data_IF_074026015377
#
_entry.id   IF_074026015377
#
_cell.length_a   1.000
_cell.length_b   1.000
_cell.length_c   1.000
_cell.angle_alpha   90.00
_cell.angle_beta   90.00
_cell.angle_gamma   90.00
#
_symmetry.space_group_name_H-M   'P 1'
#
loop_
_entity.id
_entity.type
_entity.pdbx_description
1 polymer ?
#
# COMPACT_ATOMS: atom_id res chain seq x y z
N UNK A 1 1.57 28.60 2.41
CA UNK A 1 0.95 28.58 0.77
C UNK A 1 2.09 28.64 0.43
N UNK A 2 2.15 26.94 0.07
CA UNK A 2 3.23 26.21 -1.67
C UNK A 2 2.71 26.32 -2.38
N UNK A 3 2.68 27.35 -3.60
CA UNK A 3 2.46 27.92 -4.58
C UNK A 3 3.63 26.35 -5.42
N UNK A 4 2.99 25.25 -5.58
CA UNK A 4 3.51 24.71 -6.77
C UNK A 4 3.07 25.26 -7.74
N UNK A 5 3.89 25.31 -8.82
CA UNK A 5 3.58 25.51 -10.34
C UNK A 5 2.98 24.25 -10.82
N UNK A 6 1.41 24.76 -11.17
CA UNK A 6 0.60 23.97 -11.95
C UNK A 6 1.29 23.21 -13.33
N UNK A 7 1.73 22.07 -13.13
CA UNK A 7 2.27 21.52 -14.34
C UNK A 7 1.20 21.46 -15.47
N UNK A 8 1.15 22.05 -16.37
CA UNK A 8 0.09 21.71 -17.19
C UNK A 8 -0.51 20.91 -17.65
N UNK A 9 -1.48 20.08 -17.58
CA UNK A 9 -1.91 18.37 -18.05
C UNK A 9 -0.76 18.11 -19.06
N UNK A 10 -0.50 16.78 -18.72
CA UNK A 10 -0.28 16.27 -20.07
C UNK A 10 -1.05 16.14 -20.71
N UNK A 11 -0.42 16.95 -22.47
CA UNK A 11 -1.59 16.72 -23.52
C UNK A 11 -1.36 15.52 -24.40
N UNK A 12 -3.03 15.12 -24.46
CA UNK A 12 -2.61 13.66 -25.42
C UNK A 12 -1.98 14.01 -26.64
N UNK A 13 -1.73 15.63 -27.28
CA UNK A 13 -0.60 15.62 -28.35
C UNK A 13 0.64 15.48 -28.32
N UNK A 14 1.29 15.78 -27.30
CA UNK A 14 2.25 15.48 -26.61
C UNK A 14 2.99 14.23 -26.97
N UNK A 15 2.29 12.96 -26.13
CA UNK A 15 2.01 11.87 -26.30
C UNK A 15 2.00 11.44 -27.62
N UNK A 16 1.28 11.51 -28.63
CA UNK A 16 0.83 11.26 -29.59
C UNK A 16 1.87 11.64 -30.79
N UNK A 17 2.00 13.11 -30.84
CA UNK A 17 3.66 13.27 -31.34
C UNK A 17 4.87 12.92 -31.72
N UNK A 18 5.51 12.27 -29.87
CA UNK A 18 6.14 11.49 -29.80
C UNK A 18 6.09 10.00 -30.39
N UNK A 19 4.79 9.19 -30.17
CA UNK A 19 4.69 8.00 -30.39
C UNK A 19 4.68 7.74 -31.95
N UNK A 20 4.46 9.07 -32.53
CA UNK A 20 4.43 9.16 -34.13
C UNK A 20 5.54 9.06 -34.84
N UNK A 21 6.46 9.92 -34.40
CA UNK A 21 7.86 10.34 -34.49
C UNK A 21 8.78 8.97 -34.74
N UNK A 22 8.39 8.30 -33.19
CA UNK A 22 9.79 7.21 -32.37
C UNK A 22 8.91 5.99 -33.21
N UNK A 23 7.91 5.43 -32.83
CA UNK A 23 7.04 4.18 -33.10
C UNK A 23 6.54 4.21 -34.64
N UNK A 24 5.63 5.12 -34.98
CA UNK A 24 5.18 5.21 -36.14
C UNK A 24 3.46 5.73 -36.05
N UNK A 25 2.86 5.67 -36.73
CA UNK A 25 1.27 6.56 -36.51
C UNK A 25 0.03 5.95 -35.60
N UNK A 26 -0.05 7.20 -34.35
CA UNK A 26 -1.27 6.49 -33.57
C UNK A 26 -2.31 5.92 -34.17
N UNK A 27 -2.78 5.42 -33.65
CA UNK A 27 -4.75 4.91 -34.21
C UNK A 27 -5.43 4.95 -33.13
N UNK A 28 -5.34 5.05 -31.92
CA UNK A 28 -6.43 4.98 -30.43
C UNK A 28 -5.10 5.57 -29.34
N UNK A 29 -5.68 6.84 -28.60
CA UNK A 29 -5.15 6.92 -27.61
C UNK A 29 -6.17 7.15 -26.19
N UNK A 30 -6.03 6.38 -25.42
CA UNK A 30 -7.07 6.17 -23.88
C UNK A 30 -6.58 6.59 -23.03
N UNK A 31 -6.95 7.68 -22.20
CA UNK A 31 -6.41 8.05 -21.01
C UNK A 31 -7.38 7.13 -20.04
N UNK A 32 -6.15 6.86 -19.24
CA UNK A 32 -7.13 5.92 -17.84
C UNK A 32 -7.42 6.58 -17.39
N UNK A 33 -8.85 6.06 -16.25
CA UNK A 33 -9.39 6.69 -15.39
C UNK A 33 -9.14 6.74 -13.54
N UNK A 34 -7.83 7.27 -13.79
CA UNK A 34 -7.07 6.67 -12.21
C UNK A 34 -6.16 8.13 -11.63
N UNK A 35 -5.86 8.56 -10.81
CA UNK A 35 -4.93 9.59 -10.15
C UNK A 35 -3.91 9.34 -10.55
N UNK A 36 -3.02 9.01 -10.87
CA UNK A 36 -1.86 8.81 -11.61
C UNK A 36 -2.23 8.99 -13.38
N UNK A 37 -1.59 9.88 -14.21
CA UNK A 37 -1.61 10.34 -15.63
C UNK A 37 -1.59 9.03 -16.15
N UNK A 38 -1.84 8.29 -16.94
CA UNK A 38 -1.58 6.80 -17.62
C UNK A 38 -2.36 7.13 -19.15
N UNK A 39 -2.12 6.40 -20.19
CA UNK A 39 -2.74 6.02 -21.35
C UNK A 39 -2.42 4.77 -22.00
N UNK A 40 -4.08 4.26 -22.43
CA UNK A 40 -3.35 3.13 -23.58
C UNK A 40 -3.41 3.80 -24.97
N UNK A 41 -2.58 2.83 -25.74
CA UNK A 41 -2.27 3.58 -27.08
C UNK A 41 -1.86 2.89 -27.85
N UNK A 42 -2.96 2.59 -29.31
CA UNK A 42 -2.31 1.94 -30.10
C UNK A 42 -1.77 2.56 -31.34
N UNK A 43 -0.66 2.43 -31.87
CA UNK A 43 0.41 2.60 -32.90
C UNK A 43 0.41 1.37 -34.03
N UNK A 44 0.71 2.36 -35.40
CA UNK A 44 1.30 0.98 -36.58
C UNK A 44 2.86 1.00 -36.46
N UNK A 45 3.53 0.10 -36.50
CA UNK A 45 5.15 0.26 -36.56
C UNK A 45 5.29 -1.31 -37.62
N UNK A 46 5.83 -1.05 -38.55
CA UNK A 46 5.99 -1.70 -40.00
C UNK A 46 4.75 -2.32 -40.04
N UNK A 47 3.73 -1.64 -40.22
CA UNK A 47 2.60 -1.95 -40.38
C UNK A 47 1.59 -2.85 -39.89
N UNK A 48 2.06 -3.04 -38.65
CA UNK A 48 1.88 -4.22 -37.61
C UNK A 48 1.04 -3.25 -36.50
N UNK A 49 0.15 -3.51 -36.01
CA UNK A 49 -0.23 -2.75 -34.83
C UNK A 49 0.57 -3.15 -33.30
N UNK A 50 1.12 -1.60 -33.21
CA UNK A 50 1.54 -2.38 -31.29
C UNK A 50 1.12 -1.85 -30.35
N UNK A 51 0.78 -2.55 -29.58
CA UNK A 51 0.25 -1.46 -28.16
C UNK A 51 0.83 -1.35 -26.95
N UNK A 52 0.58 0.06 -26.64
CA UNK A 52 1.72 1.17 -25.77
C UNK A 52 0.96 1.44 -24.68
N UNK A 53 1.80 1.03 -23.24
CA UNK A 53 1.31 2.09 -21.89
C UNK A 53 1.95 3.02 -21.78
N UNK A 54 1.18 4.16 -21.88
CA UNK A 54 2.21 5.85 -21.10
C UNK A 54 2.47 6.11 -19.64
N UNK A 55 2.99 6.12 -19.01
CA UNK A 55 2.96 6.45 -17.39
C UNK A 55 3.49 7.76 -17.16
N UNK A 56 2.68 8.21 -16.88
CA UNK A 56 3.10 9.83 -16.32
C UNK A 56 3.54 9.83 -14.38
N UNK A 57 4.05 10.92 -14.49
CA UNK A 57 4.46 10.92 -12.75
C UNK A 57 3.42 11.39 -12.26
N UNK A 58 3.40 11.11 -11.20
CA UNK A 58 2.50 11.57 -9.95
C UNK A 58 2.82 12.53 -8.82
N UNK A 59 2.14 14.22 -8.78
CA UNK A 59 2.06 14.88 -8.36
C UNK A 59 1.77 14.62 -6.94
N UNK A 60 2.77 15.03 -6.44
CA UNK A 60 3.18 15.40 -4.64
C UNK A 60 3.11 13.97 -4.10
N UNK A 61 2.85 13.07 -4.16
CA UNK A 61 2.81 11.65 -3.22
C UNK A 61 3.57 10.77 -4.10
N UNK A 62 4.18 10.93 -5.20
CA UNK A 62 5.25 9.64 -5.76
C UNK A 62 6.46 9.82 -4.82
N UNK A 63 7.11 8.27 -4.79
CA UNK A 63 8.41 7.95 -4.30
C UNK A 63 9.53 7.68 -4.74
N UNK A 64 9.39 7.54 -6.12
CA UNK A 64 10.33 7.45 -7.12
C UNK A 64 9.68 8.07 -8.69
N UNK A 65 10.48 8.67 -9.21
CA UNK A 65 9.89 9.23 -10.71
C UNK A 65 9.55 8.08 -11.87
N UNK A 66 9.08 8.52 -12.90
CA UNK A 66 8.90 7.41 -13.80
C UNK A 66 9.76 7.21 -14.64
N UNK A 67 11.33 7.91 -14.15
CA UNK A 67 12.54 7.62 -14.54
C UNK A 67 12.99 6.58 -14.48
N UNK A 68 13.35 6.77 -12.50
CA UNK A 68 13.77 5.65 -11.53
C UNK A 68 12.94 4.14 -12.38
N UNK A 69 12.04 4.87 -12.31
CA UNK A 69 11.28 3.39 -12.25
C UNK A 69 11.29 2.89 -13.90
N UNK A 70 11.33 2.97 -14.71
CA UNK A 70 11.70 2.98 -16.22
C UNK A 70 13.48 2.32 -16.43
N UNK A 71 14.45 3.10 -15.80
CA UNK A 71 15.73 2.26 -15.10
C UNK A 71 15.56 1.22 -14.55
N UNK A 72 14.98 0.57 -13.56
CA UNK A 72 14.72 -0.69 -13.54
C UNK A 72 14.37 -1.66 -13.62
N UNK A 73 13.03 -1.50 -14.70
CA UNK A 73 12.96 -1.85 -15.46
C UNK A 73 13.42 -2.34 -16.53
N UNK A 74 14.58 -1.80 -17.15
CA UNK A 74 15.21 -1.84 -17.83
C UNK A 74 16.19 -2.51 -17.65
N UNK A 75 16.70 -2.80 -16.44
CA UNK A 75 17.26 -3.79 -15.91
C UNK A 75 17.35 -5.17 -15.63
N UNK A 76 16.05 -4.80 -15.25
CA UNK A 76 15.00 -6.40 -15.17
C UNK A 76 14.91 -7.23 -16.25
N UNK A 77 14.89 -6.42 -17.52
CA UNK A 77 14.62 -6.91 -18.82
C UNK A 77 16.18 -7.15 -19.25
N UNK A 78 16.65 -6.59 -18.87
CA UNK A 78 18.59 -7.18 -19.23
C UNK A 78 18.66 -8.12 -18.26
N UNK A 79 18.16 -8.73 -17.24
CA UNK A 79 18.56 -10.26 -16.72
C UNK A 79 17.44 -11.17 -17.53
N UNK A 80 16.34 -10.98 -18.14
CA UNK A 80 16.00 -11.49 -18.64
C UNK A 80 14.32 -12.24 -17.72
N UNK A 81 13.97 -10.91 -16.79
CA UNK A 81 12.92 -10.83 -15.70
C UNK A 81 11.69 -10.48 -16.83
N UNK A 82 10.55 -10.97 -16.96
CA UNK A 82 9.75 -10.81 -17.95
C UNK A 82 8.89 -9.59 -17.24
N UNK A 83 9.19 -8.52 -17.92
CA UNK A 83 8.50 -6.63 -17.92
C UNK A 83 8.17 -6.24 -18.94
N UNK A 84 7.37 -4.97 -19.07
CA UNK A 84 7.56 -4.25 -20.05
C UNK A 84 8.46 -3.41 -20.26
N UNK A 85 8.94 -3.64 -22.02
CA UNK A 85 9.70 -2.94 -22.40
C UNK A 85 9.66 -1.44 -22.66
N UNK A 86 10.24 -0.93 -22.35
CA UNK A 86 10.86 0.81 -22.78
C UNK A 86 11.17 1.15 -24.00
N UNK A 87 10.18 1.46 -23.80
CA UNK A 87 10.52 2.03 -25.88
C UNK A 87 11.37 3.85 -25.35
N UNK A 88 11.26 4.35 -24.39
CA UNK A 88 11.25 5.73 -24.33
C UNK A 88 10.94 6.85 -23.69
N UNK A 89 11.22 7.95 -23.45
CA UNK A 89 10.85 8.82 -22.05
C UNK A 89 10.41 9.92 -22.89
N UNK A 90 9.23 10.65 -22.31
CA UNK A 90 8.94 11.61 -23.19
C UNK A 90 9.08 13.05 -21.97
N UNK A 91 10.22 13.25 -22.14
CA UNK A 91 10.28 14.88 -21.00
C UNK A 91 9.62 16.00 -20.82
N UNK A 92 8.81 16.57 -22.20
CA UNK A 92 7.78 17.61 -21.88
C UNK A 92 6.55 16.81 -21.14
N UNK A 93 6.35 15.32 -21.15
CA UNK A 93 5.21 15.09 -20.65
C UNK A 93 5.04 14.58 -19.08
N UNK A 94 6.88 14.20 -18.91
CA UNK A 94 7.32 13.70 -17.22
C UNK A 94 6.17 11.97 -17.43
N UNK A 95 6.68 11.43 -18.88
CA UNK A 95 5.93 10.18 -18.64
C UNK A 95 7.31 9.30 -19.29
N UNK A 96 6.93 7.88 -19.93
CA UNK A 96 7.82 7.04 -20.18
C UNK A 96 6.81 6.26 -20.93
N UNK A 97 7.08 5.66 -22.06
CA UNK A 97 6.85 4.84 -23.08
C UNK A 97 6.95 3.47 -22.98
N UNK A 98 6.30 2.69 -22.86
CA UNK A 98 6.11 0.96 -22.28
C UNK A 98 5.57 -0.22 -23.30
N UNK A 99 5.60 -1.04 -22.61
CA UNK A 99 4.74 -2.24 -23.66
C UNK A 99 3.11 -2.38 -22.99
N UNK A 100 2.47 -2.21 -23.24
CA UNK A 100 0.86 -2.65 -23.15
C UNK A 100 0.63 -4.69 -22.73
N UNK A 101 1.25 -4.59 -21.78
CA UNK A 101 1.17 -6.01 -21.70
C UNK A 101 -0.01 -7.02 -22.65
N UNK A 102 -0.13 -7.97 -22.51
CA UNK A 102 -1.04 -8.42 -23.11
C UNK A 102 -1.39 -9.41 -21.15
N UNK A 103 -2.84 -10.01 -21.78
CA UNK A 103 -3.60 -10.38 -20.04
C UNK A 103 -4.69 -9.99 -19.56
N UNK A 104 -4.58 -9.75 -18.50
CA UNK A 104 -5.00 -9.17 -17.22
C UNK A 104 -3.88 -8.92 -16.37
N UNK A 105 -4.38 -7.85 -15.48
CA UNK A 105 -3.69 -7.87 -14.07
C UNK A 105 -3.79 -8.53 -13.01
N UNK A 106 -2.86 -8.80 -12.23
CA UNK A 106 -3.39 -9.53 -10.51
C UNK A 106 -4.53 -8.54 -10.32
N UNK A 107 -5.14 -8.76 -9.41
CA UNK A 107 -5.82 -10.47 -8.58
C UNK A 107 -6.51 -11.01 -9.69
N UNK A 108 -5.83 -12.57 -9.54
CA UNK A 108 -6.17 -13.35 -10.82
C UNK A 108 -7.83 -14.17 -10.53
N UNK A 109 -8.80 -12.77 -10.20
CA UNK A 109 -10.09 -13.48 -9.88
C UNK A 109 -10.92 -13.65 -10.90
N UNK A 110 -10.99 -13.89 -12.26
CA UNK A 110 -11.75 -14.46 -12.94
C UNK A 110 -11.16 -15.79 -13.88
N UNK A 111 -10.20 -16.56 -13.06
CA UNK A 111 -9.60 -17.87 -13.52
C UNK A 111 -10.04 -18.78 -12.12
N UNK A 112 -9.79 -20.58 -12.81
CA UNK A 112 -10.29 -21.20 -12.17
C UNK A 112 -8.45 -21.48 -10.93
N UNK A 113 -9.22 -22.38 -10.02
CA UNK A 113 -7.93 -22.21 -8.72
C UNK A 113 -6.56 -23.20 -9.27
N UNK A 114 -6.33 -23.96 -10.32
CA UNK A 114 -5.54 -24.34 -10.67
C UNK A 114 -4.66 -23.29 -11.75
N UNK A 115 -5.11 -22.60 -12.67
CA UNK A 115 -5.15 -21.99 -12.99
C UNK A 115 -4.09 -20.59 -12.07
N UNK A 116 -4.73 -20.48 -11.29
CA UNK A 116 -4.09 -19.73 -10.06
C UNK A 116 -2.60 -20.08 -9.78
N UNK A 117 -2.94 -21.28 -9.44
CA UNK A 117 -1.83 -21.62 -8.85
C UNK A 117 -0.40 -21.50 -9.66
N UNK A 118 -0.53 -22.70 -11.33
CA UNK A 118 0.14 -22.26 -12.29
C UNK A 118 0.76 -20.71 -12.59
N UNK A 119 0.09 -19.60 -12.49
CA UNK A 119 0.22 -17.82 -12.69
C UNK A 119 1.58 -17.62 -11.67
N UNK A 120 0.67 -18.27 -10.31
CA UNK A 120 1.65 -17.77 -8.97
C UNK A 120 2.90 -18.76 -9.18
N UNK A 121 2.89 -19.73 -9.52
CA UNK A 121 4.06 -20.91 -9.64
C UNK A 121 5.38 -19.83 -10.30
N UNK A 122 4.71 -19.38 -11.65
CA UNK A 122 5.59 -18.34 -12.63
C UNK A 122 6.19 -17.51 -12.33
N UNK A 123 4.95 -16.67 -11.23
CA UNK A 123 5.24 -15.13 -10.52
C UNK A 123 6.42 -15.55 -9.64
N UNK A 124 6.13 -16.55 -8.56
CA UNK A 124 7.67 -16.92 -7.99
C UNK A 124 8.72 -17.02 -8.35
N UNK A 125 9.01 -17.95 -10.02
CA UNK A 125 9.93 -18.27 -10.32
C UNK A 125 10.56 -16.81 -10.79
N UNK A 126 9.96 -15.85 -11.61
CA UNK A 126 10.52 -14.73 -11.73
C UNK A 126 10.63 -13.40 -10.30
N UNK A 127 10.35 -13.61 -9.49
CA UNK A 127 10.59 -13.23 -7.89
C UNK A 127 12.01 -13.28 -7.15
N UNK A 128 12.20 -14.89 -7.73
CA UNK A 128 13.29 -15.54 -7.22
C UNK A 128 14.61 -15.09 -8.02
N UNK A 129 14.41 -15.09 -9.57
CA UNK A 129 14.90 -14.72 -10.76
C UNK A 129 15.59 -12.83 -10.47
N UNK A 130 14.24 -12.47 -9.42
CA UNK A 130 14.46 -10.34 -9.44
C UNK A 130 15.42 -10.28 -8.65
N UNK A 131 15.55 -11.12 -7.33
CA UNK A 131 16.26 -11.49 -6.24
C UNK A 131 17.60 -11.57 -6.98
N UNK A 132 17.93 -12.75 -7.51
CA UNK A 132 18.97 -13.02 -7.98
C UNK A 132 20.32 -11.94 -8.51
N UNK A 133 19.93 -10.80 -9.18
CA UNK A 133 19.79 -9.69 -9.97
C UNK A 133 21.07 -8.81 -8.59
N UNK A 134 22.16 -9.04 -9.09
CA UNK A 134 23.21 -7.91 -8.08
C UNK A 134 22.92 -6.52 -8.16
N UNK A 135 22.80 -6.50 -6.72
CA UNK A 135 22.35 -4.91 -6.74
C UNK A 135 23.04 -3.98 -7.38
N UNK A 136 24.69 -3.74 -7.40
CA UNK A 136 25.14 -2.69 -8.13
C UNK A 136 24.58 -3.20 -9.66
N UNK A 137 23.54 -3.20 -10.26
CA UNK A 137 23.54 -3.36 -11.58
C UNK A 137 22.08 -2.35 -11.28
N UNK A 138 21.74 -1.67 -10.44
CA UNK A 138 20.30 -0.88 -10.01
C UNK A 138 21.42 0.70 -9.75
N UNK A 139 22.55 0.97 -9.52
CA UNK A 139 22.87 2.16 -9.19
C UNK A 139 22.55 3.50 -10.40
N UNK A 140 22.83 2.84 -11.48
CA UNK A 140 21.88 4.10 -11.97
C UNK A 140 20.09 4.42 -11.94
N UNK A 141 19.76 3.72 -11.51
CA UNK A 141 18.09 4.29 -10.72
C UNK A 141 18.21 4.58 -9.70
N UNK A 142 19.35 4.90 -9.51
CA UNK A 142 19.66 5.57 -7.51
C UNK A 142 19.38 5.53 -6.74
N UNK A 143 19.05 3.46 -7.00
CA UNK A 143 19.22 3.10 -5.67
C UNK A 143 20.17 2.55 -4.86
N UNK A 144 20.70 3.32 -3.62
CA UNK A 144 21.15 2.85 -2.62
C UNK A 144 21.28 1.69 -2.16
N UNK A 145 23.02 1.06 -2.30
CA UNK A 145 23.02 -0.37 -1.37
C UNK A 145 23.61 -0.20 -0.14
N UNK A 146 22.27 -0.29 0.99
CA UNK A 146 22.60 -0.76 2.30
C UNK A 146 24.11 -1.39 2.60
N UNK A 147 24.23 -0.76 3.86
CA UNK A 147 25.73 -1.20 4.87
C UNK A 147 25.29 -1.89 5.96
N UNK A 148 25.38 -3.53 6.04
CA UNK A 148 24.92 -3.43 7.79
C UNK A 148 23.27 -4.10 7.79
N UNK A 149 22.85 -5.24 8.85
CA UNK A 149 21.44 -5.22 9.01
C UNK A 149 20.13 -4.70 9.15
N UNK A 150 20.87 -3.48 10.05
CA UNK A 150 20.17 -2.22 10.04
C UNK A 150 19.56 -1.47 9.04
N UNK A 151 20.21 -1.16 8.32
CA UNK A 151 20.27 0.01 6.98
C UNK A 151 19.66 -1.41 6.05
N UNK A 152 19.54 -2.49 5.95
CA UNK A 152 19.12 -3.49 5.13
C UNK A 152 17.62 -3.43 5.87
N UNK A 153 17.19 -3.60 6.85
CA UNK A 153 16.33 -4.07 6.96
C UNK A 153 15.06 -2.83 7.08
N UNK A 154 15.92 -1.74 7.64
CA UNK A 154 15.16 -0.11 7.60
C UNK A 154 14.99 0.32 6.50
N UNK A 155 16.41 0.35 4.86
CA UNK A 155 16.58 0.32 3.57
C UNK A 155 15.39 1.44 3.24
N UNK A 156 14.13 1.64 2.76
CA UNK A 156 13.11 2.48 1.92
C UNK A 156 11.72 2.97 3.48
N UNK A 157 12.01 2.19 4.31
CA UNK A 157 11.13 2.45 5.37
C UNK A 157 11.55 4.05 6.26
N UNK A 158 13.21 4.34 6.04
CA UNK A 158 13.66 5.80 7.12
C UNK A 158 13.13 7.15 5.76
N UNK A 159 12.72 6.83 4.74
CA UNK A 159 12.20 7.72 3.69
C UNK A 159 10.58 8.38 3.88
N UNK A 160 9.99 6.61 3.93
CA UNK A 160 8.40 6.99 4.82
C UNK A 160 8.65 7.69 6.11
N UNK A 161 9.48 7.56 6.91
CA UNK A 161 9.30 8.11 8.43
C UNK A 161 9.57 9.67 8.57
N UNK A 162 11.20 9.70 7.83
CA UNK A 162 11.25 11.05 7.38
C UNK A 162 9.96 12.00 6.65
N UNK A 163 9.05 11.51 5.90
CA UNK A 163 8.46 12.19 4.96
C UNK A 163 7.24 12.33 5.79
N UNK A 164 6.46 11.61 6.72
CA UNK A 164 5.73 11.54 7.92
C UNK A 164 5.74 12.47 8.79
N UNK A 165 7.29 12.64 9.17
CA UNK A 165 7.19 13.69 10.43
C UNK A 165 6.99 14.82 9.25
N UNK A 166 7.33 15.11 8.62
CA UNK A 166 7.65 16.51 7.54
C UNK A 166 6.61 16.92 7.77
N UNK A 167 5.23 16.05 7.55
CA UNK A 167 4.21 16.67 7.61
C UNK A 167 3.14 16.27 8.43
N UNK A 168 3.35 15.73 9.79
CA UNK A 168 2.66 15.24 11.00
C UNK A 168 2.44 16.62 11.35
N UNK A 169 1.06 16.72 12.08
CA UNK A 169 0.42 18.31 12.22
C UNK A 169 -0.85 17.63 13.47
N UNK A 170 -1.07 16.46 13.83
CA UNK A 170 -1.89 15.97 14.84
C UNK A 170 -0.44 14.48 15.75
N UNK A 171 -1.31 14.53 16.69
CA UNK A 171 -0.26 12.97 17.20
C UNK A 171 -0.69 11.74 16.50
N UNK A 172 -0.08 10.71 16.37
CA UNK A 172 -0.11 9.30 15.85
C UNK A 172 0.67 8.57 16.54
N UNK A 173 0.07 8.37 17.35
CA UNK A 173 0.42 7.31 18.83
C UNK A 173 0.77 6.10 18.47
N UNK A 174 0.36 5.39 17.66
CA UNK A 174 0.17 4.18 16.77
C UNK A 174 1.59 4.02 16.02
N UNK A 175 2.01 5.11 14.90
CA UNK A 175 2.43 5.20 14.03
C UNK A 175 4.43 5.12 15.05
N UNK A 176 4.13 6.12 15.93
CA UNK A 176 5.19 6.15 16.61
C UNK A 176 6.15 5.15 17.57
N UNK A 177 4.65 4.23 18.01
CA UNK A 177 5.03 3.18 18.84
C UNK A 177 5.92 2.41 17.57
N UNK A 178 5.24 2.28 16.15
CA UNK A 178 5.81 0.85 15.31
C UNK A 178 7.09 1.51 14.73
N UNK A 179 7.00 2.93 14.46
CA UNK A 179 8.80 3.34 14.31
C UNK A 179 9.62 3.03 15.54
N UNK A 180 9.32 3.27 16.46
CA UNK A 180 10.15 2.90 17.70
C UNK A 180 10.46 1.30 17.95
N UNK A 181 9.42 0.49 18.01
CA UNK A 181 9.54 -1.06 17.98
C UNK A 181 9.94 -1.41 16.71
N UNK A 182 9.91 -0.79 15.91
CA UNK A 182 10.49 -1.53 14.84
C UNK A 182 12.28 -1.51 14.38
N UNK A 183 12.54 -0.03 14.79
CA UNK A 183 14.53 0.38 14.64
C UNK A 183 14.65 -1.08 16.24
N UNK A 184 14.14 -1.13 17.14
CA UNK A 184 14.69 -1.85 18.35
C UNK A 184 15.01 -3.67 17.98
N UNK A 185 13.97 -3.80 17.04
CA UNK A 185 13.69 -5.69 16.67
C UNK A 185 14.22 -5.66 15.13
N UNK A 186 15.16 -4.87 14.95
CA UNK A 186 15.73 -5.70 13.09
C UNK A 186 16.24 -6.39 12.98
N UNK A 187 15.87 -7.72 12.13
CA UNK A 187 16.81 -8.89 12.30
C UNK A 187 18.65 -8.57 11.57
N UNK A 188 19.34 -8.93 13.28
CA UNK A 188 20.61 -8.15 13.33
C UNK A 188 21.74 -9.47 12.47
N UNK A 189 20.98 -10.85 11.87
CA UNK A 189 21.51 -11.76 11.43
C UNK A 189 21.38 -11.62 9.77
N UNK A 190 20.40 -10.56 9.43
CA UNK A 190 20.45 -10.42 7.77
C UNK A 190 20.92 -9.07 7.25
N UNK A 191 22.05 -9.06 6.83
CA UNK A 191 22.51 -8.29 6.47
C UNK A 191 23.24 -8.28 4.76
N UNK A 192 22.85 -9.30 4.41
CA UNK A 192 22.54 -9.41 2.51
C UNK A 192 21.89 -8.50 1.75
N UNK A 193 22.30 -7.24 1.42
CA UNK A 193 21.28 -6.44 0.36
C UNK A 193 21.23 -7.43 -1.27
N UNK A 194 19.92 -7.54 -1.45
CA UNK A 194 19.21 -7.69 -2.73
C UNK A 194 18.30 -6.42 -3.30
N UNK A 195 18.15 -6.96 -4.48
CA UNK A 195 16.86 -6.13 -5.17
C UNK A 195 15.82 -6.66 -4.46
N UNK A 196 14.76 -5.89 -4.37
CA UNK A 196 13.01 -6.39 -3.34
C UNK A 196 12.71 -5.10 -4.40
N UNK A 197 11.58 -5.77 -4.79
CA UNK A 197 10.66 -5.80 -5.67
C UNK A 197 9.71 -4.09 -5.24
N UNK A 198 9.14 -4.47 -3.70
CA UNK A 198 8.54 -3.29 -3.17
C UNK A 198 7.42 -3.61 -2.35
N UNK A 199 6.51 -3.28 -3.84
CA UNK A 199 5.02 -3.56 -3.93
C UNK A 199 4.88 -5.07 -4.62
N UNK A 200 5.02 -6.11 -3.75
CA UNK A 200 4.98 -7.21 -3.92
C UNK A 200 3.28 -8.07 -4.91
N UNK A 201 3.23 -8.56 -5.83
CA UNK A 201 2.32 -9.32 -6.56
C UNK A 201 1.55 -8.86 -7.65
N UNK A 202 2.60 -7.44 -8.34
CA UNK A 202 1.58 -6.56 -8.82
C UNK A 202 2.26 -7.04 -10.78
N UNK A 203 1.60 -8.03 -11.32
CA UNK A 203 1.95 -8.68 -12.40
C UNK A 203 0.62 -8.51 -13.08
N UNK A 204 1.08 -8.63 -14.56
CA UNK A 204 -0.08 -9.02 -15.70
C UNK A 204 0.32 -10.59 -15.70
N UNK A 205 -0.90 -11.41 -16.31
CA UNK A 205 -1.11 -12.76 -16.36
C UNK A 205 -2.06 -13.19 -17.54
N UNK A 206 -1.62 -14.32 -18.50
CA UNK A 206 -1.98 -14.56 -19.45
C UNK A 206 -1.97 -15.96 -20.52
N UNK A 207 -2.99 -16.61 -20.14
CA UNK A 207 -2.61 -18.38 -20.47
C UNK A 207 -1.93 -19.62 -19.39
N UNK A 208 -2.01 -19.02 -18.12
CA UNK A 208 -1.80 -19.93 -17.32
C UNK A 208 -0.38 -19.27 -17.22
N UNK A 209 0.20 -18.19 -16.69
CA UNK A 209 1.40 -17.47 -16.77
C UNK A 209 1.57 -15.95 -16.86
N UNK A 210 2.48 -15.81 -16.00
CA UNK A 210 2.89 -14.00 -15.80
C UNK A 210 3.60 -13.55 -17.20
N UNK A 211 2.73 -12.47 -17.93
CA UNK A 211 2.96 -11.66 -18.92
C UNK A 211 4.11 -10.34 -18.57
N UNK A 212 4.38 -10.38 -17.40
CA UNK A 212 5.60 -9.68 -16.22
C UNK A 212 5.05 -9.30 -15.29
N UNK A 213 6.03 -8.47 -14.87
CA UNK A 213 5.95 -7.62 -13.26
C UNK A 213 5.89 -6.66 -13.56
N UNK A 214 4.97 -5.64 -12.91
CA UNK A 214 4.71 -4.15 -13.37
C UNK A 214 4.93 -3.61 -11.66
N UNK A 215 4.59 -2.20 -11.65
CA UNK A 215 4.38 -1.84 -10.90
C UNK A 215 6.11 -1.44 -9.71
N UNK A 216 7.04 -1.23 -9.88
CA UNK A 216 7.92 -1.49 -9.50
C UNK A 216 8.69 0.03 -8.66
N UNK A 217 7.53 0.81 -8.61
CA UNK A 217 7.98 2.35 -7.65
C UNK A 217 8.50 2.64 -6.70
N UNK A 218 8.31 1.08 -5.88
CA UNK A 218 9.07 1.09 -4.35
C UNK A 218 9.71 0.11 -4.59
N UNK A 219 10.51 -0.08 -5.70
CA UNK A 219 11.92 -0.93 -5.90
C UNK A 219 12.95 -0.54 -4.73
N UNK A 220 13.76 -1.27 -4.35
CA UNK A 220 14.63 -0.51 -3.56
C UNK A 220 15.87 -1.91 -3.33
N UNK A 221 17.32 -1.54 -2.40
CA UNK A 221 18.05 -2.81 -2.18
C UNK A 221 17.54 -2.57 -0.55
N UNK A 222 17.54 -3.84 -0.10
CA UNK A 222 17.35 -4.66 0.96
C UNK A 222 17.03 -6.35 0.91
N UNK A 223 16.09 -6.50 1.98
CA UNK A 223 16.08 -7.93 2.63
C UNK A 223 14.37 -8.22 1.48
N UNK A 224 14.76 -9.46 1.02
CA UNK A 224 14.05 -10.13 -0.12
C UNK A 224 12.70 -10.33 1.07
N UNK A 225 13.07 -10.88 2.30
CA UNK A 225 11.62 -10.95 3.05
C UNK A 225 10.43 -10.04 3.15
N UNK A 226 11.18 -8.32 2.73
CA UNK A 226 10.10 -7.94 2.42
C UNK A 226 8.87 -8.03 1.17
N UNK A 227 9.66 -8.55 0.72
CA UNK A 227 8.69 -8.99 -0.90
C UNK A 227 7.82 -10.55 -0.53
N UNK A 228 8.11 -10.97 0.47
CA UNK A 228 6.94 -12.79 0.78
C UNK A 228 6.48 -11.78 1.84
N UNK A 229 6.58 -11.02 2.84
CA UNK A 229 5.65 -10.01 3.71
C UNK A 229 4.80 -9.13 3.05
N UNK A 230 5.34 -8.44 1.90
CA UNK A 230 4.33 -8.23 0.64
C UNK A 230 3.07 -8.90 0.22
N UNK A 231 3.63 -10.47 -0.29
CA UNK A 231 2.42 -11.21 -0.12
C UNK A 231 1.70 -11.43 0.23
N UNK A 232 2.20 -11.46 1.71
CA UNK A 232 0.98 -12.10 3.14
C UNK A 232 0.17 -11.26 3.43
N UNK A 233 0.62 -9.64 3.22
CA UNK A 233 -0.69 -8.59 3.30
C UNK A 233 -1.20 -8.31 2.00
N UNK A 234 -1.15 -9.01 0.55
CA UNK A 234 -1.66 -8.40 -0.18
C UNK A 234 -2.67 -9.74 -0.25
N UNK A 235 -2.55 -11.02 -0.16
CA UNK A 235 -3.24 -11.87 -0.11
C UNK A 235 -5.07 -11.91 0.62
N UNK A 236 -4.18 -10.60 2.22
CA UNK A 236 -5.39 -10.27 2.67
C UNK A 236 -6.85 -10.28 1.73
N UNK A 237 -6.62 -9.23 0.81
CA UNK A 237 -7.35 -8.19 -0.24
C UNK A 237 -7.52 -9.17 -1.05
N UNK A 238 -6.45 -9.51 -2.03
CA UNK A 238 -6.42 -10.07 -3.22
C UNK A 238 -5.95 -11.78 -3.00
N UNK A 239 -6.22 -12.82 -2.96
CA UNK A 239 -6.61 -13.81 -2.56
C UNK A 239 -5.46 -14.53 -3.97
N UNK A 240 -4.29 -15.23 -3.44
CA UNK A 240 -3.39 -16.01 -4.75
C UNK A 240 -3.24 -17.43 -4.15
N UNK A 241 -4.50 -17.91 -3.86
CA UNK A 241 -4.08 -19.36 -3.80
C UNK A 241 -3.76 -19.81 -2.29
N UNK A 242 -3.29 -20.71 -2.56
CA UNK A 242 -2.34 -21.00 -1.51
C UNK A 242 -0.71 -20.26 -1.16
N UNK A 243 -0.94 -19.83 0.07
CA UNK A 243 0.14 -18.84 0.08
C UNK A 243 1.56 -19.63 1.16
N UNK A 244 0.84 -20.64 1.89
CA UNK A 244 2.00 -21.34 2.45
C UNK A 244 2.70 -22.25 1.64
N UNK A 245 1.85 -22.74 0.48
CA UNK A 245 2.81 -23.62 -0.46
C UNK A 245 3.91 -22.22 -1.56
N UNK A 246 3.29 -21.46 -1.13
CA UNK A 246 3.85 -19.88 -2.68
C UNK A 246 5.07 -19.83 -1.39
N UNK A 247 5.54 -19.73 -0.24
CA UNK A 247 6.68 -19.34 0.55
C UNK A 247 7.26 -20.34 0.50
N UNK A 248 6.69 -21.87 0.42
CA UNK A 248 7.75 -22.91 0.20
C UNK A 248 8.40 -23.45 -0.92
N UNK A 249 7.82 -23.28 -1.92
CA UNK A 249 8.09 -22.68 -3.38
C UNK A 249 9.43 -22.00 -3.56
N UNK A 250 9.10 -20.30 -2.63
CA UNK A 250 10.17 -19.67 -2.73
C UNK A 250 11.44 -20.03 -2.44
N UNK A 251 11.46 -20.50 -1.19
CA UNK A 251 12.42 -21.18 -0.35
C UNK A 251 12.99 -22.24 -0.87
N UNK A 252 12.38 -23.09 -2.03
CA UNK A 252 13.23 -24.20 -2.68
C UNK A 252 13.74 -23.74 -4.03
N UNK A 253 13.48 -22.61 -4.37
CA UNK A 253 13.56 -22.16 -5.43
C UNK A 253 15.01 -20.95 -5.53
N UNK A 254 14.88 -20.07 -4.66
CA UNK A 254 15.92 -19.07 -3.91
C UNK A 254 16.68 -19.89 -3.52
N UNK A 255 16.84 -20.82 -2.41
CA UNK A 255 18.30 -21.61 -1.73
C UNK A 255 17.92 -21.02 -0.37
N UNK A 256 16.97 -19.80 -0.18
CA UNK A 256 16.93 -18.91 1.04
C UNK A 256 16.08 -19.68 1.98
N UNK A 257 16.81 -19.71 2.86
CA UNK A 257 15.87 -20.80 4.07
C UNK A 257 14.42 -19.36 4.61
N UNK A 258 13.35 -19.72 4.85
CA UNK A 258 12.30 -18.74 5.58
C UNK A 258 12.46 -18.88 7.04
N UNK A 259 12.85 -17.22 6.98
CA UNK A 259 12.85 -17.15 8.66
C UNK A 259 10.94 -16.33 8.98
N UNK A 260 10.78 -17.03 9.77
CA UNK A 260 9.20 -16.38 10.37
C UNK A 260 9.32 -15.26 11.40
N UNK A 261 10.25 -15.21 11.96
CA UNK A 261 10.41 -13.78 12.68
C UNK A 261 11.04 -12.97 11.65
N UNK A 262 11.79 -12.96 10.74
CA UNK A 262 12.50 -12.14 9.51
C UNK A 262 11.18 -11.20 9.01
N UNK A 263 10.10 -12.39 8.48
CA UNK A 263 8.84 -12.02 7.68
C UNK A 263 7.99 -11.53 8.31
N UNK A 264 7.72 -11.85 9.79
CA UNK A 264 7.10 -11.44 10.44
C UNK A 264 7.59 -9.57 10.76
N UNK A 265 8.39 -9.31 11.08
CA UNK A 265 9.11 -7.85 11.36
C UNK A 265 9.03 -7.64 9.96
N UNK A 266 9.06 -7.83 8.46
CA UNK A 266 8.90 -7.41 7.21
C UNK A 266 7.68 -7.02 7.24
N UNK A 267 6.89 -7.86 7.89
CA UNK A 267 5.17 -7.78 7.79
C UNK A 267 4.82 -6.04 8.44
N UNK A 268 5.24 -6.26 9.53
CA UNK A 268 4.95 -4.81 10.00
C UNK A 268 5.71 -3.80 9.69
N UNK A 269 6.67 -3.81 9.12
CA UNK A 269 7.58 -2.55 8.44
C UNK A 269 6.83 -2.06 7.12
N UNK A 270 6.40 -3.08 6.44
CA UNK A 270 6.08 -2.93 4.86
C UNK A 270 4.17 -2.45 4.87
N UNK A 271 3.53 -3.13 5.99
CA UNK A 271 2.28 -2.14 6.70
C UNK A 271 2.35 -0.95 6.94
N UNK A 272 3.59 -0.77 8.20
CA UNK A 272 3.35 0.87 8.33
C UNK A 272 3.67 1.60 7.27
N UNK A 273 3.95 1.40 6.08
CA UNK A 273 4.50 2.21 5.29
C UNK A 273 3.32 3.01 4.64
N UNK A 274 2.27 2.17 4.41
CA UNK A 274 1.37 2.85 3.78
C UNK A 274 0.48 3.88 4.86
N UNK A 275 0.24 3.62 5.93
CA UNK A 275 -0.16 4.73 7.24
C UNK A 275 0.92 5.77 7.10
N UNK A 276 2.14 5.68 7.20
CA UNK A 276 3.42 7.03 7.13
C UNK A 276 3.04 7.34 5.84
N UNK A 277 2.39 6.69 4.69
CA UNK A 277 2.68 7.94 3.44
C UNK A 277 1.21 8.53 3.30
N UNK A 278 0.15 7.71 3.74
CA UNK A 278 -1.29 8.76 3.46
C UNK A 278 -1.88 9.28 5.02
N UNK A 279 -0.91 9.44 6.02
CA UNK A 279 -0.54 10.90 7.19
C UNK A 279 -1.03 11.73 6.55
N UNK A 280 -0.30 12.40 6.07
CA UNK A 280 -0.37 13.67 5.35
C UNK A 280 -1.75 14.41 4.72
N UNK A 281 -2.62 13.49 4.25
CA UNK A 281 -3.75 13.38 3.38
C UNK A 281 -4.61 13.58 4.23
N UNK A 282 -4.59 12.80 5.58
CA UNK A 282 -5.55 12.50 6.36
C UNK A 282 -5.56 14.12 7.53
N UNK A 283 -4.12 14.57 7.85
CA UNK A 283 -3.44 15.65 8.38
C UNK A 283 -3.84 16.79 7.80
N UNK A 284 -3.86 17.19 6.59
CA UNK A 284 -4.33 18.56 5.63
C UNK A 284 -5.60 18.34 5.21
N UNK A 285 -6.46 17.74 5.74
CA UNK A 285 -7.81 17.60 5.38
C UNK A 285 -8.18 17.65 3.98
N UNK A 286 -7.94 17.41 3.06
CA UNK A 286 -7.34 17.71 1.41
C UNK A 286 -9.42 16.84 1.08
N UNK A 287 -10.17 17.65 0.41
CA UNK A 287 -11.02 16.90 0.05
C UNK A 287 -10.85 16.31 -1.08
N UNK A 288 -10.27 15.74 -1.09
CA UNK A 288 -10.34 13.78 -2.70
C UNK A 288 -11.53 13.21 -2.29
N UNK A 289 -11.98 12.89 -3.39
CA UNK A 289 -12.85 11.79 -3.68
C UNK A 289 -13.18 10.78 -3.00
N UNK A 290 -11.54 10.35 -3.17
CA UNK A 290 -10.96 8.78 -2.02
C UNK A 290 -11.07 8.40 -0.87
N UNK A 291 -11.44 9.77 -0.02
CA UNK A 291 -11.06 10.16 1.18
C UNK A 291 -11.36 8.63 1.98
N UNK A 292 -12.00 8.13 1.58
CA UNK A 292 -12.64 6.80 2.33
C UNK A 292 -11.62 6.24 2.26
N UNK A 293 -11.24 5.36 1.01
CA UNK A 293 -10.22 4.41 0.88
C UNK A 293 -9.28 4.84 1.66
N UNK A 294 -8.73 5.67 1.64
CA UNK A 294 -7.37 6.48 2.69
C UNK A 294 -7.21 6.23 3.83
N UNK A 295 -8.65 6.90 4.15
CA UNK A 295 -9.05 6.12 6.15
C UNK A 295 -8.85 4.49 6.08
N UNK A 296 -9.45 3.89 5.11
CA UNK A 296 -9.37 2.54 5.33
C UNK A 296 -8.05 2.09 5.21
N UNK A 297 -7.32 2.46 4.09
CA UNK A 297 -5.99 2.49 3.99
C UNK A 297 -4.87 2.48 5.27
N UNK A 298 -5.48 3.54 6.13
CA UNK A 298 -4.42 3.87 7.18
C UNK A 298 -5.01 3.16 8.41
N UNK A 299 -6.17 2.88 8.61
CA UNK A 299 -6.52 1.65 9.75
C UNK A 299 -6.22 0.50 9.51
N UNK A 300 -6.82 -0.21 8.19
CA UNK A 300 -6.35 -1.09 7.84
C UNK A 300 -4.92 -1.85 8.34
N UNK A 301 -3.69 -1.01 7.42
CA UNK A 301 -2.48 -1.39 7.63
C UNK A 301 -2.06 -0.94 8.78
N UNK A 302 -2.80 0.17 9.77
CA UNK A 302 -1.58 0.04 10.89
C UNK A 302 -2.76 -1.24 11.74
N UNK A 303 -3.54 -1.78 11.90
CA UNK A 303 -4.04 -3.13 12.42
C UNK A 303 -2.60 -4.17 11.61
N UNK A 304 -2.63 -4.32 10.50
CA UNK A 304 -1.61 -5.18 9.86
C UNK A 304 -0.20 -5.05 10.78
N UNK A 305 0.17 -3.89 11.15
CA UNK A 305 1.35 -3.41 11.72
C UNK A 305 1.13 -4.01 13.23
N UNK A 306 -0.22 -3.65 13.91
CA UNK A 306 0.18 -3.92 15.27
C UNK A 306 0.04 -5.74 15.55
N UNK A 307 -0.88 -6.10 14.89
CA UNK A 307 -0.73 -7.76 14.64
C UNK A 307 0.24 -8.14 14.72
N UNK A 308 1.06 -7.97 13.49
CA UNK A 308 2.16 -8.36 12.80
C UNK A 308 3.72 -8.38 14.37
N UNK A 309 3.25 -6.94 14.89
CA UNK A 309 4.15 -6.80 15.93
C UNK A 309 3.63 -7.83 17.39
N UNK A 310 2.40 -7.87 17.71
CA UNK A 310 2.18 -8.63 18.78
C UNK A 310 2.70 -9.95 18.53
N UNK A 311 2.69 -10.48 17.70
CA UNK A 311 2.64 -12.09 16.98
C UNK A 311 4.51 -12.12 17.39
N UNK A 312 5.18 -10.93 16.82
CA UNK A 312 6.73 -11.68 17.23
C UNK A 312 6.73 -10.97 18.51
N UNK A 313 6.37 -10.20 19.34
CA UNK A 313 6.36 -9.86 20.96
C UNK A 313 5.81 -11.32 21.69
N UNK A 314 5.36 -12.20 21.35
CA UNK A 314 4.57 -12.95 21.62
C UNK A 314 2.99 -12.31 22.57
N UNK A 315 2.82 -11.37 22.51
CA UNK A 315 1.61 -10.56 23.34
C UNK A 315 -0.31 -11.06 22.19
N UNK A 316 -0.77 -12.00 23.45
CA UNK A 316 -2.39 -12.23 22.80
C UNK A 316 -2.92 -11.18 22.86
N UNK A 317 -3.67 -10.69 21.47
CA UNK A 317 -4.48 -9.99 21.03
C UNK A 317 -6.02 -10.09 21.40
N UNK A 318 -7.18 -9.77 22.42
CA UNK A 318 -8.62 -9.75 22.67
C UNK A 318 -9.18 -9.49 21.60
N UNK A 319 -10.27 -9.93 21.33
CA UNK A 319 -11.92 -9.61 20.14
C UNK A 319 -12.20 -8.19 20.90
N UNK A 320 -12.36 -7.20 19.61
CA UNK A 320 -12.73 -5.79 19.73
C UNK A 320 -14.38 -5.46 19.59
N UNK A 321 -15.11 -5.03 20.44
CA UNK A 321 -16.40 -5.18 19.68
C UNK A 321 -16.75 -3.82 20.00
N UNK A 322 -17.59 -3.60 18.94
CA UNK A 322 -17.81 -2.05 18.69
C UNK A 322 -18.91 -1.75 20.18
N UNK A 323 -18.42 -0.17 20.68
CA UNK A 323 -19.05 -0.20 21.80
C UNK A 323 -20.79 0.13 21.83
N UNK A 324 -21.87 0.29 22.55
CA UNK A 324 -22.90 0.97 22.10
C UNK A 324 -23.55 1.62 21.93
N UNK A 325 -24.01 2.33 20.81
CA UNK A 325 -24.38 3.74 20.13
C UNK A 325 -24.64 4.78 21.13
N UNK A 326 -24.00 5.93 21.20
CA UNK A 326 -24.23 7.18 21.36
C UNK A 326 -25.05 8.14 20.43
N UNK A 327 -26.15 7.91 19.51
CA UNK A 327 -26.49 8.88 18.56
C UNK A 327 -26.27 10.41 18.67
N UNK A 328 -25.66 11.11 17.75
CA UNK A 328 -26.21 12.87 17.81
C UNK A 328 -27.34 13.03 17.59
N UNK A 329 -28.11 14.20 17.44
CA UNK A 329 -29.30 15.03 17.27
C UNK A 329 -29.71 14.78 16.01
N UNK A 330 -31.02 13.88 15.77
CA UNK A 330 -31.45 13.96 14.03
C UNK A 330 -30.92 13.17 13.39
N UNK A 331 -30.83 11.63 14.08
CA UNK A 331 -29.36 10.73 13.69
C UNK A 331 -30.32 10.19 12.24
N UNK A 332 -31.98 10.11 11.91
CA UNK A 332 -32.98 10.19 10.69
C UNK A 332 -32.42 10.67 9.51
N UNK A 333 -31.77 12.68 9.93
CA UNK A 333 -31.95 12.95 8.62
C UNK A 333 -30.02 12.42 8.19
N UNK A 334 -29.15 12.12 8.76
CA UNK A 334 -28.07 11.55 8.85
C UNK A 334 -27.98 10.30 8.08
N UNK A 335 -28.86 9.71 8.61
CA UNK A 335 -29.41 8.40 8.08
C UNK A 335 -29.66 8.33 6.57
N UNK A 336 -30.17 8.67 6.40
CA UNK A 336 -30.79 9.19 4.79
C UNK A 336 -29.85 9.88 3.66
N UNK A 337 -28.87 10.24 4.15
CA UNK A 337 -28.07 11.42 3.23
C UNK A 337 -27.59 10.19 2.23
N UNK A 338 -26.65 9.40 2.72
CA UNK A 338 -26.20 8.28 1.23
C UNK A 338 -27.49 7.84 0.13
N UNK A 339 -28.48 7.64 0.47
CA UNK A 339 -29.99 7.27 -0.05
C UNK A 339 -30.70 8.51 -1.00
N UNK A 340 -29.88 9.76 -0.64
CA UNK A 340 -30.28 11.21 -1.21
C UNK A 340 -29.57 11.23 -2.00
N UNK A 341 -28.00 11.13 -1.45
CA UNK A 341 -27.50 11.60 -3.03
C UNK A 341 -27.19 9.88 -4.00
N UNK A 342 -27.38 8.86 -3.65
CA UNK A 342 -27.48 7.72 -4.33
C UNK A 342 -29.30 8.18 -5.37
N UNK A 343 -29.65 8.98 -4.58
CA UNK A 343 -30.95 9.43 -5.74
C UNK A 343 -30.96 10.30 -7.10
N UNK A 344 -29.86 10.88 -7.12
CA UNK A 344 -29.47 11.56 -7.96
C UNK A 344 -28.50 11.43 -9.54
N UNK A 345 -29.91 11.69 -10.23
CA UNK A 345 -29.06 11.46 -11.63
C UNK A 345 -27.91 12.19 -12.04
N UNK A 346 -27.24 11.31 -12.26
CA UNK A 346 -25.81 11.97 -12.75
C UNK A 346 -25.20 10.90 -14.43
N UNK A 347 -24.59 11.59 -15.16
CA UNK A 347 -24.14 10.96 -16.16
C UNK A 347 -23.07 9.80 -15.66
N UNK A 348 -23.16 8.65 -16.56
CA UNK A 348 -21.91 7.73 -16.74
C UNK A 348 -20.63 8.06 -16.31
N UNK A 349 -19.94 7.51 -15.77
CA UNK A 349 -18.43 7.74 -15.85
C UNK A 349 -17.68 8.94 -14.38
N UNK A 350 -16.79 9.93 -14.71
CA UNK A 350 -16.58 10.78 -13.67
C UNK A 350 -17.44 10.86 -12.59
N UNK A 351 -18.97 11.17 -13.21
CA UNK A 351 -19.66 11.94 -12.32
C UNK A 351 -20.10 11.06 -11.30
N UNK A 352 -20.54 9.68 -12.00
CA UNK A 352 -20.92 8.61 -10.91
C UNK A 352 -20.72 8.23 -10.42
N UNK A 353 -18.95 8.01 -10.19
CA UNK A 353 -18.14 7.82 -9.53
C UNK A 353 -17.99 8.61 -8.47
N UNK A 354 -17.72 10.19 -8.77
CA UNK A 354 -17.64 11.02 -7.77
C UNK A 354 -19.30 11.30 -6.78
N UNK A 355 -20.18 10.95 -7.32
CA UNK A 355 -21.53 10.65 -6.59
C UNK A 355 -21.54 9.59 -5.65
N UNK A 356 -20.98 7.65 -6.29
CA UNK A 356 -20.88 7.28 -5.13
C UNK A 356 -19.58 7.52 -4.18
N UNK A 357 -18.21 7.99 -4.33
CA UNK A 357 -17.82 8.73 -3.60
C UNK A 357 -18.41 9.43 -2.44
N UNK A 358 -19.07 10.82 -2.63
CA UNK A 358 -20.07 11.36 -1.91
C UNK A 358 -20.68 10.39 -0.88
N UNK A 359 -21.77 9.24 -2.04
CA UNK A 359 -22.26 8.71 -0.60
C UNK A 359 -21.78 7.83 -0.06
N UNK A 360 -20.41 7.70 -0.09
CA UNK A 360 -19.72 6.81 0.75
C UNK A 360 -18.96 8.04 2.45
N UNK A 361 -18.20 8.89 1.53
CA UNK A 361 -18.37 9.80 2.58
C UNK A 361 -19.85 9.55 3.42
N UNK A 362 -20.94 9.98 3.08
CA UNK A 362 -22.19 9.93 4.11
C UNK A 362 -22.64 8.86 4.40
N UNK A 363 -22.14 7.78 4.09
CA UNK A 363 -22.11 6.41 5.18
C UNK A 363 -21.01 6.70 6.14
N UNK A 364 -20.22 7.21 6.41
CA UNK A 364 -19.15 7.57 6.95
C UNK A 364 -19.44 8.52 8.16
N UNK A 365 -20.18 9.64 7.40
CA UNK A 365 -20.73 10.73 8.71
C UNK A 365 -21.72 10.17 9.18
N UNK A 366 -22.93 9.45 9.23
CA UNK A 366 -23.48 8.77 9.63
C UNK A 366 -23.30 7.59 10.82
N UNK A 367 -22.06 6.79 10.34
CA UNK A 367 -21.11 5.93 11.38
C UNK A 367 -20.74 6.65 12.55
N UNK A 368 -19.82 7.82 12.08
CA UNK A 368 -19.24 8.83 13.07
C UNK A 368 -20.60 9.12 13.93
N UNK A 369 -21.62 9.90 13.39
CA UNK A 369 -22.57 10.49 14.08
C UNK A 369 -23.34 9.09 15.18
N UNK A 370 -23.48 8.14 14.75
CA UNK A 370 -23.73 7.01 15.62
C UNK A 370 -22.72 6.24 16.43
N UNK A 371 -21.77 6.06 16.35
CA UNK A 371 -20.50 5.35 17.17
C UNK A 371 -19.43 6.30 17.45
N UNK A 372 -19.20 7.35 16.98
CA UNK A 372 -18.05 8.32 17.27
C UNK A 372 -17.75 8.68 19.21
N UNK A 373 -18.71 9.32 19.52
CA UNK A 373 -18.64 9.88 21.07
C UNK A 373 -18.74 8.30 22.13
N UNK A 374 -19.15 7.74 21.65
CA UNK A 374 -19.06 5.89 22.04
C UNK A 374 -17.78 5.25 22.24
N UNK A 375 -17.05 5.23 20.95
CA UNK A 375 -15.49 5.14 20.47
C UNK A 375 -14.85 5.90 21.61
N UNK A 376 -15.02 7.26 21.78
CA UNK A 376 -13.97 8.31 22.26
C UNK A 376 -13.87 7.85 23.73
N UNK A 377 -15.42 7.88 24.01
CA UNK A 377 -15.39 7.32 25.39
C UNK A 377 -14.55 6.15 25.84
N UNK A 378 -14.82 5.18 25.13
CA UNK A 378 -13.89 3.81 25.55
C UNK A 378 -12.72 3.77 25.43
N UNK A 379 -11.94 4.87 24.69
CA UNK A 379 -10.88 4.77 24.26
C UNK A 379 -10.31 6.08 25.05
N UNK A 380 -11.10 6.80 25.63
CA UNK A 380 -10.43 7.55 26.88
C UNK A 380 -10.59 6.89 28.66
N UNK A 381 -11.76 6.05 28.67
CA UNK A 381 -11.64 4.65 29.41
C UNK A 381 -10.03 4.11 29.36
N UNK A 382 -9.47 3.54 28.35
CA UNK A 382 -8.70 2.48 28.29
C UNK A 382 -6.86 3.33 28.49
N UNK A 383 -7.14 4.86 28.06
CA UNK A 383 -6.44 5.76 28.25
C UNK A 383 -5.94 5.98 30.16
N UNK A 384 -7.41 5.87 30.49
CA UNK A 384 -6.97 6.39 31.85
C UNK A 384 -6.63 5.39 33.20
N UNK A 385 -6.55 4.20 32.25
CA UNK A 385 -6.07 2.50 32.85
C UNK A 385 -5.04 2.46 32.63
N UNK A 386 -4.22 2.76 31.37
CA UNK A 386 -2.91 3.15 30.90
C UNK A 386 -2.01 4.49 31.70
N UNK A 387 -2.26 5.64 31.47
CA UNK A 387 -2.09 6.88 32.67
C UNK A 387 -1.99 7.01 33.57
N UNK A 388 -3.32 6.38 34.49
CA UNK A 388 -3.02 6.88 35.85
C UNK A 388 -4.09 8.27 35.84
N UNK A 389 -4.44 8.90 34.40
CA UNK A 389 -5.45 9.65 34.81
C UNK A 389 -6.35 10.10 33.18
N UNK A 390 -7.46 10.15 33.34
CA UNK A 390 -8.53 10.33 32.25
C UNK A 390 -8.40 11.95 31.40
N UNK A 391 -7.65 11.75 30.32
CA UNK A 391 -7.93 13.19 29.26
C UNK A 391 -9.08 13.39 29.09
N UNK A 392 -9.35 14.90 29.11
CA UNK A 392 -10.28 15.58 29.14
C UNK A 392 -11.19 15.31 27.59
N UNK A 393 -10.59 14.65 26.46
CA UNK A 393 -11.37 14.97 25.02
C UNK A 393 -10.26 13.82 24.27
N UNK A 394 -10.20 13.31 23.15
CA UNK A 394 -9.82 12.77 21.78
C UNK A 394 -8.52 13.17 22.15
N UNK A 395 -8.58 14.80 21.72
CA UNK A 395 -6.77 15.02 21.03
C UNK A 395 -5.89 14.98 22.01
N UNK A 396 -6.38 15.64 23.59
CA UNK A 396 -5.39 15.46 24.81
C UNK A 396 -5.18 14.17 25.34
N UNK A 397 -6.02 13.47 24.72
CA UNK A 397 -6.13 11.39 25.28
C UNK A 397 -4.67 10.85 23.63
N UNK A 398 -4.59 11.64 22.14
CA UNK A 398 -3.63 11.04 21.27
C UNK A 398 -2.52 11.87 21.89
N UNK A 399 -2.46 13.33 22.41
CA UNK A 399 -1.51 13.94 22.61
C UNK A 399 -0.48 13.34 23.76
N UNK A 400 -1.25 12.68 24.85
CA UNK A 400 -0.61 12.38 26.20
C UNK A 400 0.23 10.59 25.78
N UNK A 401 -1.29 9.98 25.03
CA UNK A 401 -0.51 8.77 24.98
C UNK A 401 0.78 8.80 23.83
N UNK A 402 0.83 9.77 22.33
CA UNK A 402 1.84 9.43 21.88
C UNK A 402 3.34 10.39 23.08
N UNK A 403 3.00 10.78 24.15
CA UNK A 403 4.32 11.65 24.80
C UNK A 403 4.11 9.90 25.50
N UNK A 404 3.39 8.89 26.04
CA UNK A 404 3.61 7.94 27.13
C UNK A 404 4.22 6.84 26.00
N UNK A 405 4.28 7.00 24.63
CA UNK A 405 4.57 5.98 23.56
C UNK A 405 6.11 6.64 23.66
N UNK A 406 6.52 7.58 23.13
CA UNK A 406 7.87 8.13 22.82
C UNK A 406 8.66 7.99 24.39
N UNK A 407 8.11 7.93 25.29
CA UNK A 407 8.96 7.61 26.68
C UNK A 407 9.49 6.17 26.75
N UNK A 408 8.34 5.39 26.52
CA UNK A 408 8.07 4.05 27.24
C UNK A 408 9.41 3.37 27.14
N UNK A 409 9.85 2.49 27.93
CA UNK A 409 10.76 1.48 28.23
C UNK A 409 10.32 0.37 27.76
N UNK A 410 10.46 -0.36 26.82
CA UNK A 410 10.72 -1.67 25.95
C UNK A 410 9.71 -2.81 26.97
N UNK A 411 9.92 -2.97 28.23
CA UNK A 411 8.92 -3.90 29.13
C UNK A 411 7.23 -3.28 29.16
N UNK A 412 6.85 -1.85 28.37
CA UNK A 412 5.49 -1.38 28.75
C UNK A 412 4.84 -2.20 27.48
N UNK A 413 6.00 -2.19 26.44
CA UNK A 413 5.42 -2.36 25.15
C UNK A 413 4.31 -3.99 25.29
N UNK A 414 3.99 -4.92 26.17
CA UNK A 414 3.22 -5.29 26.05
C UNK A 414 1.58 -4.74 25.96
N UNK A 415 1.36 -3.51 26.93
CA UNK A 415 0.46 -3.16 27.52
C UNK A 415 0.25 -2.37 26.07
N UNK A 416 1.00 -1.68 25.99
CA UNK A 416 0.75 -0.36 24.47
C UNK A 416 0.20 -1.70 23.51
N UNK A 417 0.77 -2.83 23.09
CA UNK A 417 0.52 -3.09 22.01
C UNK A 417 -1.48 -3.33 22.35
N UNK A 418 -1.58 -3.98 23.28
CA UNK A 418 -3.04 -4.13 23.37
C UNK A 418 -3.80 -2.77 23.36
N UNK A 419 -3.29 -1.39 23.83
CA UNK A 419 -3.92 -0.71 23.94
C UNK A 419 -4.52 -0.20 22.68
N UNK A 420 -3.26 0.27 21.88
CA UNK A 420 -2.69 0.28 20.29
C UNK A 420 -3.97 -0.28 19.47
N UNK A 421 -4.18 -1.72 19.33
CA UNK A 421 -4.72 -2.48 18.66
C UNK A 421 -5.86 -2.68 19.12
N UNK A 422 -6.96 -2.22 20.31
CA UNK A 422 -7.96 -1.93 20.67
C UNK A 422 -8.56 -0.85 19.99
N UNK A 423 -7.79 0.62 20.13
CA UNK A 423 -7.81 1.97 19.46
C UNK A 423 -8.24 1.74 17.72
N UNK A 424 -7.15 1.47 17.22
CA UNK A 424 -7.85 1.13 15.52
C UNK A 424 -8.72 -0.16 15.41
N UNK A 425 -8.59 -1.22 16.08
CA UNK A 425 -9.80 -2.05 15.89
C UNK A 425 -10.83 -1.52 16.09
N UNK A 426 -11.34 -0.43 16.60
CA UNK A 426 -12.60 0.59 17.06
C UNK A 426 -12.97 1.28 15.98
N UNK A 427 -11.50 1.74 15.43
CA UNK A 427 -12.11 2.90 13.90
C UNK A 427 -12.24 1.93 12.78
N UNK A 428 -11.81 0.82 12.62
CA UNK A 428 -12.16 -0.53 11.51
C UNK A 428 -13.34 -0.71 11.90
N UNK A 429 -13.85 -1.47 13.07
CA UNK A 429 -15.42 -1.68 13.21
C UNK A 429 -16.20 -0.54 13.02
N UNK A 430 -15.56 0.89 13.11
CA UNK A 430 -16.67 2.17 12.50
C UNK A 430 -16.79 2.20 11.19
N UNK A 431 -15.95 1.78 10.29
CA UNK A 431 -15.94 1.77 9.01
C UNK A 431 -16.04 0.63 8.50
N UNK A 432 -16.37 -0.19 9.12
CA UNK A 432 -16.60 -2.11 8.46
C UNK A 432 -18.03 -2.06 7.00
N UNK A 433 -18.74 -1.77 7.56
CA UNK A 433 -19.93 -1.40 6.04
C UNK A 433 -19.16 -0.97 4.95
N UNK A 434 -18.16 -0.10 4.98
CA UNK A 434 -17.56 0.48 3.93
C UNK A 434 -16.33 0.01 3.51
N UNK A 435 -15.90 -0.63 4.26
CA UNK A 435 -14.58 -1.58 3.95
C UNK A 435 -14.37 -2.41 2.61
N UNK A 436 -13.73 -2.45 1.44
CA UNK A 436 -13.10 -2.79 0.52
C UNK A 436 -13.27 -4.26 0.25
N UNK A 437 -14.32 -5.28 -0.09
CA UNK A 437 -14.32 -6.94 0.16
C UNK A 437 -15.36 -7.08 1.52
N UNK A 438 -15.69 -5.98 2.29
CA UNK A 438 -17.45 -5.74 3.38
C UNK A 438 -16.77 -6.65 4.72
N UNK A 439 -15.53 -6.70 5.24
CA UNK A 439 -14.97 -7.27 6.11
C UNK A 439 -13.84 -6.48 6.62
N UNK A 440 -13.17 -6.86 7.95
CA UNK A 440 -12.08 -6.39 8.83
C UNK A 440 -11.34 -7.74 8.20
N UNK A 441 -9.97 -7.37 7.05
CA UNK A 441 -8.97 -8.37 6.51
C UNK A 441 -8.16 -8.62 7.78
N UNK A 442 -7.41 -9.83 8.58
CA UNK A 442 -6.58 -9.99 9.34
C UNK A 442 -5.74 -10.70 8.29
N UNK A 443 -4.23 -10.37 8.86
CA UNK A 443 -3.19 -11.27 8.44
C UNK A 443 -3.03 -12.45 8.80
N UNK A 444 -3.06 -13.72 8.12
CA UNK A 444 -2.92 -14.92 8.48
C UNK A 444 -1.42 -15.28 9.46
N UNK A 445 -1.16 -15.61 10.20
CA UNK A 445 -0.16 -16.39 11.49
C UNK A 445 0.72 -16.95 10.45
N UNK A 446 1.84 -16.61 10.55
CA UNK A 446 3.28 -17.40 9.62
C UNK A 446 2.81 -18.88 10.45
N UNK A 447 2.61 -19.36 11.55
CA UNK A 447 1.98 -20.34 11.76
C UNK A 447 1.27 -21.27 11.02
N UNK A 448 -0.05 -20.61 10.90
CA UNK A 448 -1.05 -21.34 9.98
C UNK A 448 -0.53 -21.77 8.54
N UNK A 449 0.49 -20.83 8.06
CA UNK A 449 0.87 -20.89 6.77
C UNK A 449 1.93 -21.73 6.71
N UNK A 450 2.50 -22.28 7.17
CA UNK A 450 3.45 -22.49 7.31
C UNK A 450 4.06 -24.31 8.51
N UNK A 451 2.88 -24.24 9.22
CA UNK A 451 2.41 -25.64 9.81
C UNK A 451 1.61 -26.37 9.05
#
# INVERSE_FOLDING_TARGET
MYHCPVSGPVEDSVIEAWITENIGPVRTIERQQRWRPAWFVTAARDDQEIRLYVRGDREGFGFATVWAEATVLRVMEAHGIAVPHIYGEIPEASAVVMDWLPGAASPCSDIEPQQIDAVMDDYIDALVSAHGIDPTAFAAAGLPIPTGPEAVALDYFETFVTRYRDFKQRPEPLLEFAIGWLRRHVPSHRATPRFVLGDTGQFMYADGRITGLIDVELAHIGDVFHDLAGLRLRNVTEPMGDLGRLLRRYEQRSGVPLDRAAIEFHTAKFALCTPLGVAIVLHLDLPLPDIVQYIEWFHLLSLHTIESIAQQAGVPLSTVSLPDPMPTSYPGAIAGLPGMIESLDVLPGIAEHQRRCASTVAQLAHRVATYGHAIDAADLDDLEEFLGERPADRAAGDQALEHAVLMAAPEQDPELIVLLHRRVMRQLLLIEPMLTGGRIGHVTPLSELLD
#
